data_IF_636458699119
#
_entry.id   IF_636458699119
#
_cell.length_a   1.000
_cell.length_b   1.000
_cell.length_c   1.000
_cell.angle_alpha   90.00
_cell.angle_beta   90.00
_cell.angle_gamma   90.00
#
_symmetry.space_group_name_H-M   'P 1'
#
loop_
_entity.id
_entity.type
_entity.pdbx_description
1 polymer ?
#
# COMPACT_ATOMS: atom_id res chain seq x y z
N UNK A 1 -16.61 32.62 -9.35
CA UNK A 1 -15.12 31.39 -10.18
C UNK A 1 -15.52 30.49 -10.05
N UNK A 2 -15.81 29.91 -11.55
CA UNK A 2 -15.20 28.68 -11.37
C UNK A 2 -14.83 27.36 -11.01
N UNK A 3 -14.65 26.69 -10.33
CA UNK A 3 -13.68 25.98 -10.06
C UNK A 3 -13.16 24.56 -11.03
N UNK A 4 -11.95 24.69 -11.33
CA UNK A 4 -11.34 23.48 -12.10
C UNK A 4 -11.67 22.03 -11.66
N UNK A 5 -12.17 21.17 -12.21
CA UNK A 5 -11.73 19.87 -11.91
C UNK A 5 -10.55 19.13 -12.27
N UNK A 6 -10.94 18.28 -11.30
CA UNK A 6 -9.29 16.98 -11.52
C UNK A 6 -9.75 15.30 -11.64
N UNK A 7 -9.15 15.22 -12.54
CA UNK A 7 -9.23 13.75 -13.08
C UNK A 7 -8.02 12.88 -13.53
N UNK A 8 -7.83 11.46 -13.17
CA UNK A 8 -7.01 10.83 -14.13
C UNK A 8 -6.99 10.50 -15.36
N UNK A 9 -5.77 10.45 -16.46
CA UNK A 9 -5.82 10.28 -17.67
C UNK A 9 -4.61 9.48 -17.96
N UNK A 10 -5.11 8.28 -17.89
CA UNK A 10 -3.65 7.25 -18.21
C UNK A 10 -3.14 7.50 -19.10
N UNK A 11 -2.62 7.99 -20.44
CA UNK A 11 -1.28 8.76 -20.76
C UNK A 11 -0.95 9.89 -20.35
N UNK A 12 -1.97 10.87 -19.36
CA UNK A 12 -1.35 12.57 -18.97
C UNK A 12 -1.56 13.13 -20.67
N UNK A 13 -1.59 14.39 -20.01
CA UNK A 13 -1.78 15.42 -21.28
C UNK A 13 -0.61 16.69 -20.42
N UNK A 14 -1.16 17.21 -21.87
CA UNK A 14 -0.48 18.91 -21.10
C UNK A 14 -0.87 19.57 -19.94
N UNK A 15 -2.54 19.23 -19.58
CA UNK A 15 -3.23 19.23 -18.22
C UNK A 15 -2.74 18.89 -16.95
N UNK A 16 -1.67 18.04 -16.94
CA UNK A 16 -1.35 16.79 -16.09
C UNK A 16 -0.07 17.61 -15.41
N UNK A 17 0.56 18.80 -15.87
CA UNK A 17 1.88 19.91 -15.88
C UNK A 17 1.35 20.51 -14.61
N UNK A 18 1.94 20.12 -13.70
CA UNK A 18 2.15 21.15 -12.18
C UNK A 18 2.95 21.79 -11.87
N UNK A 19 3.09 22.97 -11.66
CA UNK A 19 4.44 23.68 -11.07
C UNK A 19 4.20 23.44 -9.21
N UNK A 20 5.10 23.20 -8.91
CA UNK A 20 5.83 22.78 -7.13
C UNK A 20 6.42 23.83 -7.00
N UNK A 21 5.28 24.72 -5.96
CA UNK A 21 5.68 26.10 -5.13
C UNK A 21 6.22 25.62 -3.86
N UNK A 22 6.54 26.32 -2.78
CA UNK A 22 6.96 26.39 -1.17
C UNK A 22 5.31 26.68 -0.88
N UNK A 23 4.58 26.25 -0.31
CA UNK A 23 3.54 26.74 0.75
C UNK A 23 3.71 27.87 1.71
N UNK A 24 5.09 28.09 2.19
CA UNK A 24 5.58 29.54 2.62
C UNK A 24 7.12 29.75 2.33
N UNK A 25 6.89 31.06 2.56
CA UNK A 25 8.04 32.25 1.72
C UNK A 25 9.63 32.15 2.09
N UNK A 26 9.89 31.09 3.19
CA UNK A 26 10.89 30.86 4.14
C UNK A 26 11.76 29.70 3.05
N UNK A 27 11.30 29.30 1.65
CA UNK A 27 11.99 28.66 0.65
C UNK A 27 12.32 29.72 -0.41
N UNK A 28 13.15 29.57 -0.72
CA UNK A 28 13.45 30.44 -2.16
C UNK A 28 13.25 29.25 -3.45
N UNK A 29 12.46 30.13 -4.65
CA UNK A 29 12.65 29.37 -6.21
C UNK A 29 13.54 28.98 -6.18
N UNK A 30 14.50 28.07 -7.07
CA UNK A 30 15.35 27.23 -6.59
C UNK A 30 16.08 26.29 -6.09
N UNK A 31 15.48 26.37 -4.95
CA UNK A 31 16.29 25.21 -3.71
C UNK A 31 15.91 24.33 -4.20
N UNK A 32 15.98 22.82 -3.62
CA UNK A 32 15.78 21.25 -3.61
C UNK A 32 14.42 21.46 -2.66
N UNK A 33 13.51 20.49 -3.43
CA UNK A 33 12.37 20.10 -2.39
C UNK A 33 12.72 18.97 -1.65
N UNK A 34 12.69 18.83 -0.16
CA UNK A 34 13.32 18.16 0.78
C UNK A 34 11.58 17.27 0.98
N UNK A 35 11.80 15.50 1.37
CA UNK A 35 10.80 15.34 1.80
C UNK A 35 10.29 15.84 3.30
N UNK A 36 8.86 16.20 3.88
CA UNK A 36 8.51 16.56 4.65
C UNK A 36 8.41 18.35 4.56
N UNK A 37 8.96 18.92 3.40
CA UNK A 37 8.37 20.16 2.59
C UNK A 37 6.93 20.35 2.52
N UNK A 38 6.32 21.56 2.82
CA UNK A 38 5.04 21.26 2.49
C UNK A 38 4.78 22.60 1.06
N UNK A 39 3.66 22.14 0.15
CA UNK A 39 4.21 22.40 -1.24
C UNK A 39 2.60 22.97 -1.78
N UNK A 40 2.65 23.90 -2.66
CA UNK A 40 1.59 24.15 -3.55
C UNK A 40 1.74 23.41 -4.60
N UNK A 41 0.78 23.18 -5.45
CA UNK A 41 0.45 21.97 -6.69
C UNK A 41 -0.63 23.13 -7.29
N UNK A 42 0.20 23.82 -8.61
CA UNK A 42 0.02 24.37 -9.19
C UNK A 42 -0.05 24.09 -10.90
N UNK A 43 -1.77 23.92 -11.33
CA UNK A 43 -2.01 23.19 -12.72
C UNK A 43 -1.33 24.57 -13.49
N UNK A 44 -0.81 24.00 -14.77
CA UNK A 44 -0.08 24.93 -15.64
C UNK A 44 -0.75 25.19 -16.91
N UNK A 45 -1.96 24.32 -17.11
CA UNK A 45 -2.48 24.96 -18.37
C UNK A 45 -3.60 25.79 -17.89
N UNK A 46 -4.51 25.71 -16.70
CA UNK A 46 -5.57 26.46 -15.99
C UNK A 46 -4.50 27.74 -15.80
N UNK A 47 -3.51 28.33 -15.34
CA UNK A 47 -2.82 29.41 -14.94
C UNK A 47 -2.41 30.19 -16.03
N UNK A 48 -2.40 29.62 -16.99
CA UNK A 48 -1.66 30.13 -18.42
C UNK A 48 -2.97 30.48 -19.02
N UNK A 49 -4.24 29.93 -18.64
CA UNK A 49 -5.19 30.91 -19.29
C UNK A 49 -5.93 32.08 -18.25
N UNK A 50 -5.76 32.10 -17.24
CA UNK A 50 -6.31 33.24 -16.76
C UNK A 50 -5.18 34.39 -16.78
N UNK A 51 -6.10 35.51 -17.19
CA UNK A 51 -5.19 36.56 -17.13
C UNK A 51 -5.37 37.28 -15.83
N UNK A 52 -3.95 37.43 -15.03
CA UNK A 52 -4.45 38.11 -13.97
C UNK A 52 -3.20 37.57 -12.71
N UNK A 53 -3.36 38.33 -11.56
CA UNK A 53 -3.20 37.95 -10.08
C UNK A 53 -3.90 36.54 -9.14
N UNK A 54 -4.40 36.25 -10.32
CA UNK A 54 -5.18 34.72 -9.92
C UNK A 54 -4.86 33.84 -10.21
N UNK A 55 -4.39 33.12 -8.78
CA UNK A 55 -3.47 31.79 -8.72
C UNK A 55 -4.52 30.62 -8.12
N UNK A 56 -4.34 29.84 -9.32
CA UNK A 56 -5.44 28.58 -8.76
C UNK A 56 -4.35 27.11 -8.62
N UNK A 57 -4.94 26.50 -7.98
CA UNK A 57 -4.09 25.75 -7.22
C UNK A 57 -4.50 24.16 -6.66
N UNK A 58 -4.29 23.22 -6.33
CA UNK A 58 -4.82 21.93 -6.18
C UNK A 58 -5.53 22.25 -4.64
N UNK A 59 -6.49 22.07 -4.17
CA UNK A 59 -7.64 22.26 -3.27
C UNK A 59 -8.29 21.50 -2.49
N UNK A 60 -8.28 21.27 -1.55
CA UNK A 60 -9.26 20.73 -0.61
C UNK A 60 -10.97 21.10 -0.43
N UNK A 61 -11.63 21.17 -1.22
CA UNK A 61 -12.97 21.38 -1.02
C UNK A 61 -13.40 20.76 0.19
N UNK A 62 -14.54 22.09 0.90
CA UNK A 62 -15.64 21.57 1.84
C UNK A 62 -16.27 20.65 1.38
N UNK A 63 -16.67 20.13 0.36
CA UNK A 63 -17.73 19.12 -0.31
C UNK A 63 -17.72 17.85 -0.14
N UNK A 64 -18.15 17.48 0.78
CA UNK A 64 -18.28 15.53 1.26
C UNK A 64 -19.04 15.18 -0.25
N UNK A 65 -18.46 14.03 -0.62
CA UNK A 65 -19.11 13.29 -1.65
C UNK A 65 -20.31 13.27 -1.17
N UNK A 66 -21.62 12.14 -2.55
CA UNK A 66 -22.28 12.19 -1.87
C UNK A 66 -22.50 9.90 -1.35
N UNK A 67 -21.73 9.82 -2.20
CA UNK A 67 -21.28 8.39 -2.54
C UNK A 67 -20.57 7.61 -1.05
N UNK A 68 -19.78 9.20 -0.72
CA UNK A 68 -18.11 8.63 0.18
C UNK A 68 -18.37 9.67 1.27
N UNK A 69 -19.24 9.46 2.35
CA UNK A 69 -19.54 10.65 3.46
C UNK A 69 -18.31 11.16 3.91
N UNK A 70 -17.73 10.30 4.26
CA UNK A 70 -16.26 10.91 4.98
C UNK A 70 -15.12 11.30 4.13
N UNK A 71 -15.11 11.37 2.69
CA UNK A 71 -14.74 11.82 2.03
C UNK A 71 -14.91 13.01 1.40
N UNK A 72 -13.77 14.03 0.82
CA UNK A 72 -13.83 15.37 0.69
C UNK A 72 -13.57 15.68 -1.21
N UNK A 73 -14.06 16.39 -1.73
CA UNK A 73 -13.80 16.55 -2.93
C UNK A 73 -12.47 17.04 -3.10
N UNK A 74 -11.70 17.13 -3.91
CA UNK A 74 -10.45 17.77 -4.27
C UNK A 74 -10.45 18.48 -5.95
N UNK A 75 -10.24 19.50 -6.06
CA UNK A 75 -10.78 20.85 -7.09
C UNK A 75 -9.18 21.84 -7.23
N UNK A 76 -9.54 22.54 -8.23
CA UNK A 76 -8.40 23.59 -8.17
C UNK A 76 -9.22 25.07 -8.20
N UNK A 77 -8.87 25.85 -7.07
CA UNK A 77 -9.43 27.24 -6.81
C UNK A 77 -8.23 28.25 -6.15
N UNK A 78 -8.29 29.51 -6.36
CA UNK A 78 -7.44 30.02 -5.70
C UNK A 78 -7.95 30.65 -4.17
N UNK A 79 -6.94 29.42 -3.45
CA UNK A 79 -7.05 29.24 -2.03
C UNK A 79 -6.12 28.74 -1.61
N UNK A 80 -5.40 28.81 -0.50
CA UNK A 80 -4.22 28.09 -0.06
C UNK A 80 -4.61 26.95 0.49
N UNK A 81 -3.66 26.31 -0.33
CA UNK A 81 -3.89 24.40 0.44
C UNK A 81 -2.27 24.34 0.31
N UNK A 82 -2.14 23.72 1.29
CA UNK A 82 -0.87 23.12 1.83
C UNK A 82 -1.00 21.18 1.79
N UNK A 83 0.42 20.91 0.74
CA UNK A 83 0.49 19.61 0.22
C UNK A 83 1.73 19.21 1.39
N UNK A 84 2.03 18.21 2.38
CA UNK A 84 2.81 17.92 2.94
C UNK A 84 3.64 16.43 2.27
N UNK A 85 4.90 16.56 1.69
CA UNK A 85 4.86 15.38 0.53
C UNK A 85 6.03 14.98 1.79
N UNK A 86 5.59 13.21 1.85
CA UNK A 86 6.36 12.49 2.86
C UNK A 86 6.85 11.14 1.58
N UNK A 87 8.16 10.71 1.84
CA UNK A 87 8.93 9.90 1.03
C UNK A 87 8.77 8.35 0.97
N UNK A 88 7.90 7.27 0.41
CA UNK A 88 7.77 6.18 0.89
C UNK A 88 8.85 5.48 0.13
N UNK A 89 9.85 5.51 -0.91
CA UNK A 89 10.74 4.80 -1.27
C UNK A 89 11.60 5.79 -1.90
N UNK A 90 12.97 5.52 -1.51
CA UNK A 90 13.94 5.91 -2.54
C UNK A 90 14.22 5.66 -3.58
N UNK A 91 14.59 6.12 -4.99
CA UNK A 91 14.66 5.63 -5.95
C UNK A 91 15.87 4.54 -6.04
N UNK A 92 17.04 4.94 -5.31
CA UNK A 92 17.93 3.72 -5.26
C UNK A 92 17.40 2.57 -4.33
N UNK A 93 16.26 2.18 -3.57
CA UNK A 93 16.11 1.41 -3.48
C UNK A 93 14.87 0.32 -4.00
N UNK A 94 14.37 0.96 -5.10
CA UNK A 94 13.87 0.87 -6.03
C UNK A 94 14.29 -0.04 -6.97
N UNK A 95 14.84 -1.16 -6.94
CA UNK A 95 15.54 -1.88 -7.45
C UNK A 95 14.65 -3.37 -7.86
N UNK A 96 15.11 -3.39 -8.97
CA UNK A 96 13.40 -4.87 -9.64
C UNK A 96 14.09 -6.07 -8.81
N UNK A 97 14.92 -6.42 -8.69
CA UNK A 97 15.40 -7.88 -8.35
C UNK A 97 15.43 -8.17 -6.72
N UNK A 98 14.75 -6.78 -5.78
CA UNK A 98 15.12 -7.14 -4.22
C UNK A 98 13.73 -6.66 -3.98
N UNK A 99 13.10 -7.39 -3.00
CA UNK A 99 11.73 -7.23 -2.48
C UNK A 99 11.61 -5.63 -2.05
N UNK A 100 10.75 -5.32 -1.74
CA UNK A 100 10.16 -3.87 -1.10
C UNK A 100 9.13 -3.93 -0.64
N UNK A 101 8.91 -2.65 0.20
CA UNK A 101 7.78 -2.59 0.75
C UNK A 101 6.91 -2.43 -0.43
N UNK A 102 5.16 -2.92 -0.06
CA UNK A 102 4.25 -3.14 -1.34
C UNK A 102 4.38 -4.26 -2.30
N UNK A 103 5.54 -4.23 -2.29
CA UNK A 103 5.80 -5.99 -3.57
C UNK A 103 4.73 -7.08 -2.78
N UNK A 104 3.41 -7.56 -3.85
CA UNK A 104 2.38 -8.91 -3.61
C UNK A 104 3.55 -9.99 -4.01
N UNK A 105 3.87 -11.07 -3.31
CA UNK A 105 4.60 -11.81 -3.33
C UNK A 105 3.89 -13.31 -3.11
N UNK A 106 4.15 -14.73 -3.39
CA UNK A 106 4.09 -15.89 -3.20
C UNK A 106 4.79 -16.71 -2.45
N UNK A 107 4.30 -17.10 -1.07
CA UNK A 107 5.63 -17.92 -0.18
C UNK A 107 5.49 -19.12 -0.69
N UNK A 108 6.24 -19.84 -1.27
CA UNK A 108 6.22 -21.22 -1.49
C UNK A 108 7.32 -22.00 -0.90
N UNK A 109 6.81 -22.96 -0.11
CA UNK A 109 6.97 -24.00 0.63
C UNK A 109 7.92 -24.89 -0.10
N UNK A 110 9.50 -25.17 0.26
CA UNK A 110 10.37 -26.37 -1.17
C UNK A 110 9.96 -27.17 -1.02
N UNK A 111 10.14 -27.86 0.06
CA UNK A 111 10.21 -29.56 0.58
C UNK A 111 8.68 -29.92 0.04
N UNK A 112 7.55 -29.19 0.54
CA UNK A 112 6.09 -29.61 0.25
C UNK A 112 5.80 -29.58 -1.45
N UNK A 113 6.72 -28.47 -1.99
CA UNK A 113 6.25 -27.67 -3.21
C UNK A 113 4.80 -27.14 -3.01
N UNK A 114 4.54 -26.73 -2.37
CA UNK A 114 3.34 -25.73 -2.09
C UNK A 114 3.32 -24.24 -1.94
N UNK A 115 2.45 -23.39 -1.91
CA UNK A 115 2.08 -22.21 -1.30
C UNK A 115 1.66 -21.92 -0.20
N UNK A 116 1.72 -21.32 0.87
CA UNK A 116 1.15 -20.63 2.19
C UNK A 116 -0.25 -19.91 1.37
N UNK A 117 -1.45 -20.08 2.22
CA UNK A 117 -2.70 -19.63 1.97
C UNK A 117 -3.23 -19.42 3.11
N UNK A 118 -4.38 -18.55 2.78
CA UNK A 118 -5.39 -17.85 3.82
C UNK A 118 -6.68 -18.17 3.14
N UNK A 119 -7.58 -19.28 3.39
CA UNK A 119 -9.15 -19.65 3.73
C UNK A 119 -9.89 -19.58 4.63
N UNK A 120 -10.90 -20.06 4.65
CA UNK A 120 -11.99 -19.87 5.87
C UNK A 120 -12.46 -21.40 5.72
N UNK A 121 -12.55 -21.91 6.75
CA UNK A 121 -12.44 -23.34 7.71
C UNK A 121 -13.94 -23.45 7.02
N UNK A 122 -14.16 -24.54 5.83
CA UNK A 122 -15.26 -24.60 5.71
C UNK A 122 -16.72 -25.51 6.59
N UNK A 123 -17.31 -25.02 6.92
CA UNK A 123 -18.65 -25.42 8.23
C UNK A 123 -18.71 -24.98 9.50
N UNK A 124 -17.33 -23.83 9.84
CA UNK A 124 -17.64 -23.16 10.97
C UNK A 124 -18.16 -21.66 10.89
N UNK A 125 -19.04 -21.79 11.85
CA UNK A 125 -19.83 -20.54 12.00
C UNK A 125 -19.51 -19.61 13.39
N UNK A 126 -19.05 -18.81 13.39
CA UNK A 126 -18.93 -17.86 12.01
C UNK A 126 -17.50 -18.26 11.37
N UNK A 127 -17.59 -18.40 10.27
CA UNK A 127 -16.35 -18.44 9.39
C UNK A 127 -14.80 -17.94 9.90
N UNK A 128 -14.16 -19.06 10.25
CA UNK A 128 -13.17 -19.16 10.65
C UNK A 128 -11.61 -18.88 9.65
N UNK A 129 -11.14 -18.06 9.90
CA UNK A 129 -9.47 -17.87 8.63
C UNK A 129 -8.56 -18.76 9.35
N UNK A 130 -8.20 -19.68 8.34
CA UNK A 130 -6.74 -20.24 8.74
C UNK A 130 -5.74 -20.39 7.70
N UNK A 131 -4.62 -20.32 8.15
CA UNK A 131 -3.68 -19.94 7.26
C UNK A 131 -2.72 -21.54 7.47
N UNK A 132 -2.81 -21.94 5.89
CA UNK A 132 -2.17 -23.46 5.62
C UNK A 132 -1.43 -23.47 4.08
N UNK A 133 -1.10 -24.84 4.26
CA UNK A 133 -0.25 -25.07 2.67
C UNK A 133 -1.21 -26.11 1.83
N UNK A 134 -1.71 -25.24 0.47
CA UNK A 134 -2.62 -26.02 -0.10
C UNK A 134 -2.09 -26.97 -0.91
N UNK A 135 -1.94 -28.06 -0.73
CA UNK A 135 -1.96 -29.17 -2.14
C UNK A 135 -2.22 -28.86 -3.16
N UNK A 136 -2.10 -28.91 -4.31
CA UNK A 136 -2.59 -29.44 -5.87
C UNK A 136 -2.11 -30.29 -6.81
N UNK A 137 -3.20 -30.45 -7.62
CA UNK A 137 -3.34 -31.78 -8.52
C UNK A 137 -2.56 -31.11 -9.72
N UNK A 138 -2.23 -30.11 -9.99
CA UNK A 138 -1.03 -29.27 -10.88
C UNK A 138 -0.05 -30.32 -11.12
N UNK A 139 0.81 -30.39 -12.62
CA UNK A 139 1.89 -30.79 -12.14
C UNK A 139 2.90 -29.94 -11.73
N UNK A 140 2.96 -29.03 -11.86
CA UNK A 140 3.54 -27.97 -10.85
C UNK A 140 2.89 -26.83 -10.15
N UNK A 141 3.65 -27.25 -9.01
CA UNK A 141 2.28 -26.04 -7.56
C UNK A 141 2.63 -24.74 -7.88
N UNK A 142 4.04 -24.23 -9.00
CA UNK A 142 4.31 -23.25 -8.76
C UNK A 142 3.49 -22.46 -9.94
N UNK A 143 2.81 -22.94 -10.78
CA UNK A 143 1.37 -22.77 -11.85
C UNK A 143 0.56 -22.52 -11.39
N UNK A 144 0.19 -22.84 -9.72
CA UNK A 144 -1.10 -22.61 -9.03
C UNK A 144 -1.23 -20.69 -8.86
N UNK A 145 -2.46 -20.83 -9.29
CA UNK A 145 -2.80 -18.88 -9.49
C UNK A 145 -3.72 -18.38 -8.75
N UNK A 146 -3.70 -18.81 -7.44
CA UNK A 146 -4.17 -18.37 -6.10
C UNK A 146 -4.30 -17.04 -5.66
N UNK A 147 -5.75 -16.05 -5.45
CA UNK A 147 -5.68 -14.82 -4.93
C UNK A 147 -5.61 -15.11 -3.43
N UNK A 148 -5.68 -16.35 -2.87
CA UNK A 148 -5.84 -16.61 -1.81
C UNK A 148 -4.27 -17.21 -1.47
N UNK A 149 -3.16 -16.87 -2.12
CA UNK A 149 -1.78 -17.04 -1.84
C UNK A 149 -0.85 -15.50 -1.97
N UNK A 150 -1.68 -14.43 -1.95
CA UNK A 150 -0.88 -13.37 -2.62
C UNK A 150 -1.02 -12.72 -0.77
N UNK A 151 0.26 -12.23 -0.95
CA UNK A 151 0.72 -11.24 0.05
C UNK A 151 1.55 -10.04 0.18
N UNK A 152 1.00 -9.27 0.56
CA UNK A 152 1.59 -7.60 0.61
C UNK A 152 2.64 -7.65 1.41
N UNK A 153 4.26 -7.43 1.23
CA UNK A 153 5.61 -7.24 1.98
C UNK A 153 4.85 -6.22 2.60
N UNK A 154 5.58 -5.67 3.81
CA UNK A 154 5.62 -4.73 4.55
C UNK A 154 6.64 -4.48 5.09
N UNK A 155 7.96 -3.64 4.63
CA UNK A 155 9.02 -3.49 5.68
C UNK A 155 8.84 -2.45 6.88
N UNK A 156 8.99 -2.84 8.12
CA UNK A 156 8.70 -2.47 9.27
C UNK A 156 9.87 -1.54 9.13
N UNK A 157 9.38 0.03 9.49
CA UNK A 157 9.86 1.36 9.74
C UNK A 157 9.46 2.39 10.71
N UNK A 158 10.61 3.40 11.30
CA UNK A 158 10.27 3.76 12.61
C UNK A 158 9.15 4.44 12.00
N UNK A 159 9.13 5.31 10.53
CA UNK A 159 8.22 6.04 10.74
C UNK A 159 6.82 5.56 9.59
N UNK A 160 5.38 5.78 9.95
CA UNK A 160 4.27 4.82 9.61
C UNK A 160 4.29 5.51 7.87
N UNK A 161 4.73 6.36 7.15
CA UNK A 161 4.50 6.69 5.89
C UNK A 161 5.91 6.05 5.06
N UNK A 162 6.79 5.48 5.80
CA UNK A 162 7.98 4.91 5.36
C UNK A 162 8.21 3.60 4.90
N UNK A 163 8.36 3.30 3.78
CA UNK A 163 8.48 2.18 2.92
C UNK A 163 10.41 1.50 3.24
N UNK A 164 10.83 0.46 2.46
CA UNK A 164 12.23 0.76 2.22
C UNK A 164 12.00 -0.96 1.34
N UNK A 165 13.22 -1.14 0.55
CA UNK A 165 13.90 -2.44 0.53
C UNK A 165 14.32 -3.31 1.45
N UNK A 166 13.72 -4.47 1.14
CA UNK A 166 14.32 -5.70 1.81
C UNK A 166 15.48 -6.04 2.96
N UNK A 167 15.91 -6.25 3.66
CA UNK A 167 17.28 -6.42 3.97
C UNK A 167 17.24 -7.68 4.85
N UNK A 168 18.09 -8.52 5.26
CA UNK A 168 18.57 -9.54 6.17
C UNK A 168 18.40 -9.24 7.39
N UNK A 169 17.87 -9.91 8.03
CA UNK A 169 17.60 -9.58 10.22
C UNK A 169 16.56 -8.52 10.17
N UNK A 170 16.15 -7.74 9.46
CA UNK A 170 14.84 -6.78 9.23
C UNK A 170 13.57 -7.71 10.35
N UNK A 171 12.91 -6.49 10.70
CA UNK A 171 11.15 -6.61 10.85
C UNK A 171 10.48 -7.00 9.73
N UNK A 172 9.69 -7.37 9.85
CA UNK A 172 8.35 -7.21 8.08
C UNK A 172 7.20 -8.06 9.01
N UNK A 173 6.08 -6.89 8.20
CA UNK A 173 4.78 -7.59 7.78
C UNK A 173 4.61 -7.92 6.48
N UNK A 174 3.74 -9.46 6.88
CA UNK A 174 2.95 -10.02 5.51
C UNK A 174 1.54 -9.71 5.95
N UNK A 175 1.06 -8.91 4.89
CA UNK A 175 -0.66 -8.64 4.79
C UNK A 175 -1.28 -9.63 3.70
N UNK A 176 -2.35 -10.41 3.76
CA UNK A 176 -2.84 -11.31 2.56
C UNK A 176 -4.07 -10.19 2.01
N UNK A 177 -3.52 -10.18 0.78
CA UNK A 177 -3.85 -9.19 0.07
C UNK A 177 -5.59 -9.30 -0.55
N UNK A 178 -6.29 -10.37 0.28
CA UNK A 178 -7.83 -10.12 -0.10
C UNK A 178 -8.64 -10.46 0.97
N UNK A 179 -7.76 -10.33 2.13
CA UNK A 179 -8.89 -9.70 3.50
C UNK A 179 -8.31 -8.63 3.99
N UNK A 180 -6.91 -7.88 3.76
CA UNK A 180 -6.49 -7.23 4.63
C UNK A 180 -5.71 -7.68 5.68
N UNK A 181 -5.69 -8.75 6.37
CA UNK A 181 -5.41 -9.35 7.67
C UNK A 181 -4.08 -9.80 7.96
N UNK A 182 -3.50 -9.72 8.58
CA UNK A 182 -1.89 -9.64 8.86
C UNK A 182 -1.44 -11.17 9.48
N UNK A 183 -0.43 -11.92 8.93
CA UNK A 183 -0.13 -13.00 9.15
C UNK A 183 0.80 -12.75 11.21
N UNK A 184 -0.07 -13.56 11.80
CA UNK A 184 0.43 -13.57 13.04
C UNK A 184 0.40 -14.80 13.81
N UNK A 185 1.81 -14.99 14.75
CA UNK A 185 1.72 -16.18 15.76
C UNK A 185 1.84 -15.54 17.09
N UNK A 186 0.87 -16.47 17.57
CA UNK A 186 0.76 -16.22 18.39
C UNK A 186 0.60 -17.67 19.91
N UNK A 187 0.85 -17.66 20.97
CA UNK A 187 1.34 -19.22 21.96
C UNK A 187 0.13 -19.55 21.73
N UNK A 188 0.30 -21.14 21.60
CA UNK A 188 -0.58 -21.97 21.44
C UNK A 188 -1.79 -22.32 23.16
N UNK A 189 -2.73 -21.89 23.29
CA UNK A 189 -3.27 -21.70 24.73
C UNK A 189 -3.58 -23.33 25.26
N UNK A 190 -3.61 -24.41 24.02
CA UNK A 190 -3.68 -26.00 24.66
C UNK A 190 -2.35 -26.50 24.13
N UNK A 191 -1.89 -27.55 25.34
CA UNK A 191 -1.27 -28.51 24.85
C UNK A 191 -1.41 -29.54 23.90
N UNK A 192 -0.09 -28.87 23.23
CA UNK A 192 0.21 -29.73 21.66
C UNK A 192 0.77 -31.01 22.20
N UNK A 193 -0.03 -32.36 21.39
CA UNK A 193 0.26 -33.28 22.01
C UNK A 193 1.35 -33.50 20.64
N UNK A 194 2.93 -34.36 21.58
CA UNK A 194 4.02 -34.39 20.60
C UNK A 194 3.57 -35.39 19.57
N UNK A 195 3.73 -35.25 18.20
CA UNK A 195 3.68 -36.37 17.44
C UNK A 195 4.12 -37.60 17.75
N UNK A 196 3.50 -38.47 17.38
CA UNK A 196 3.79 -40.28 18.08
C UNK A 196 4.99 -40.34 16.83
N UNK A 197 5.36 -39.79 15.54
CA UNK A 197 5.99 -40.63 14.60
C UNK A 197 7.53 -39.53 14.09
N UNK A 198 7.76 -38.63 15.15
CA UNK A 198 9.09 -37.36 15.49
C UNK A 198 8.72 -36.44 13.86
N UNK A 199 7.60 -36.18 13.70
CA UNK A 199 7.13 -35.08 13.30
C UNK A 199 6.62 -33.77 14.37
N UNK A 200 6.65 -32.51 14.04
CA UNK A 200 6.38 -31.48 14.87
C UNK A 200 4.82 -31.64 15.23
N UNK A 201 4.42 -31.59 17.01
CA UNK A 201 3.60 -31.10 17.46
C UNK A 201 2.14 -30.51 16.56
N UNK A 202 1.14 -31.14 16.42
CA UNK A 202 -0.09 -30.22 15.82
C UNK A 202 -1.09 -29.64 16.44
N UNK A 203 -1.82 -28.57 16.12
CA UNK A 203 -2.27 -28.00 16.60
C UNK A 203 -3.77 -28.38 16.51
N UNK A 204 -3.99 -28.63 14.98
CA UNK A 204 -5.40 -29.37 14.53
C UNK A 204 -6.16 -30.68 15.01
N UNK A 205 -5.00 -31.25 16.01
CA UNK A 205 -5.96 -32.54 16.52
C UNK A 205 -6.74 -32.08 17.65
N UNK A 206 -7.12 -30.90 18.37
CA UNK A 206 -7.96 -30.51 19.22
C UNK A 206 -9.64 -31.06 18.72
N UNK A 207 -9.80 -31.45 19.11
CA UNK A 207 -11.62 -32.23 19.03
C UNK A 207 -12.31 -31.36 20.33
#
# INVERSE_FOLDING_TARGET
MTPFQVYLDRAGNEGSWFIIEPAYKHYVIGDSVAAGNKISLVPYSVNNQTSGHVKHQLHLSHYLLKDHQTAAEVNCLNECTEWQVFMFLLFNENQPDIVKSGDVVRLFHADQQTFLTLDAIPKTCPPQDVVFLRMTNRPSAADATSSRALWEVQVVQKDAYRGGAAKWREFYRFKHLATDMYLTAIPATSPVKPATNGRRASLMHMK
#
